data_IF_553044338796
#
_entry.id   IF_553044338796
#
_cell.length_a   1.000
_cell.length_b   1.000
_cell.length_c   1.000
_cell.angle_alpha   90.00
_cell.angle_beta   90.00
_cell.angle_gamma   90.00
#
_symmetry.space_group_name_H-M   'P 1'
#
loop_
_entity.id
_entity.type
_entity.pdbx_description
1 polymer ?
#
# COMPACT_ATOMS: atom_id res chain seq x y z
N UNK A 1 9.14 18.73 -67.03
CA UNK A 1 8.47 18.75 -67.91
C UNK A 1 7.69 17.39 -67.81
N UNK A 2 6.33 17.71 -68.06
CA UNK A 2 5.41 18.22 -69.10
C UNK A 2 5.10 16.98 -69.81
N UNK A 3 3.88 16.40 -70.13
CA UNK A 3 2.55 17.69 -69.78
C UNK A 3 1.17 16.68 -70.11
N UNK A 4 0.38 16.78 -69.20
CA UNK A 4 -1.30 17.48 -69.98
C UNK A 4 -1.66 17.11 -71.28
N UNK A 5 -2.69 16.42 -71.53
CA UNK A 5 -4.17 16.88 -71.28
C UNK A 5 -5.29 15.76 -71.04
N UNK A 6 -6.23 15.61 -70.77
CA UNK A 6 -7.50 16.18 -70.29
C UNK A 6 -8.66 14.97 -69.88
N UNK A 7 -9.88 14.70 -69.18
CA UNK A 7 -9.97 15.67 -67.88
C UNK A 7 -11.67 16.56 -68.33
N UNK A 8 -12.65 16.43 -67.05
CA UNK A 8 -13.74 16.73 -67.13
C UNK A 8 -15.05 15.96 -67.50
N UNK A 9 -16.21 15.33 -66.68
CA UNK A 9 -17.07 16.53 -65.84
C UNK A 9 -17.58 15.31 -64.88
N UNK A 10 -18.56 16.33 -63.77
CA UNK A 10 -18.82 15.28 -62.36
C UNK A 10 -20.08 15.46 -62.66
N UNK A 11 -21.01 14.19 -61.65
CA UNK A 11 -22.09 14.27 -61.27
C UNK A 11 -21.98 13.48 -60.26
N UNK A 12 -22.30 14.13 -58.76
CA UNK A 12 -22.89 12.65 -58.04
C UNK A 12 -24.09 12.80 -57.31
N UNK A 13 -24.57 11.42 -57.18
CA UNK A 13 -25.80 11.66 -56.30
C UNK A 13 -25.31 10.50 -55.31
N UNK A 14 -25.93 11.62 -53.87
CA UNK A 14 -25.63 10.47 -52.48
C UNK A 14 -26.85 9.45 -52.55
N UNK A 15 -26.55 8.52 -51.89
CA UNK A 15 -27.30 7.31 -51.37
C UNK A 15 -26.68 7.24 -50.04
N UNK A 16 -27.79 7.74 -49.53
CA UNK A 16 -27.72 7.69 -48.09
C UNK A 16 -28.35 5.92 -47.11
N UNK A 17 -28.32 5.45 -46.50
CA UNK A 17 -28.97 4.17 -46.08
C UNK A 17 -27.99 4.60 -44.70
N UNK A 18 -29.03 4.31 -43.69
CA UNK A 18 -28.58 4.68 -41.95
C UNK A 18 -28.17 3.75 -41.44
N UNK A 19 -27.27 4.23 -40.91
CA UNK A 19 -26.33 3.12 -40.12
C UNK A 19 -26.97 3.24 -38.14
N UNK A 20 -28.12 2.53 -37.85
CA UNK A 20 -28.35 2.64 -36.11
C UNK A 20 -27.75 2.88 -35.21
N UNK A 21 -26.65 3.48 -35.05
CA UNK A 21 -25.95 3.33 -33.85
C UNK A 21 -26.64 3.53 -32.09
N UNK A 22 -26.31 2.12 -31.65
CA UNK A 22 -27.10 1.89 -30.49
C UNK A 22 -26.30 3.34 -29.72
N UNK A 23 -27.60 3.81 -28.71
CA UNK A 23 -26.88 4.91 -27.79
C UNK A 23 -25.77 4.53 -26.53
N UNK A 24 -24.77 5.22 -26.31
CA UNK A 24 -23.78 4.92 -25.62
C UNK A 24 -24.50 5.67 -24.06
N UNK A 25 -24.51 4.71 -22.75
CA UNK A 25 -25.78 5.06 -21.84
C UNK A 25 -24.84 4.77 -20.50
N UNK A 26 -24.96 5.91 -19.77
CA UNK A 26 -24.38 5.65 -18.26
C UNK A 26 -23.23 4.74 -17.92
N UNK A 27 -21.72 5.52 -18.04
CA UNK A 27 -21.06 5.40 -17.19
C UNK A 27 -21.09 5.24 -15.33
N UNK A 28 -22.11 3.88 -14.75
CA UNK A 28 -22.21 4.13 -13.73
C UNK A 28 -20.61 4.04 -12.67
N UNK A 29 -20.30 4.56 -11.72
CA UNK A 29 -19.11 4.93 -10.87
C UNK A 29 -18.91 3.64 -10.36
N UNK A 30 -17.90 2.97 -10.71
CA UNK A 30 -17.34 1.35 -10.29
C UNK A 30 -17.48 1.38 -9.02
N UNK A 31 -18.20 1.40 -7.90
CA UNK A 31 -18.13 1.06 -6.17
C UNK A 31 -16.89 -0.20 -6.13
N UNK A 32 -15.80 0.21 -5.89
CA UNK A 32 -14.53 -0.93 -5.12
C UNK A 32 -14.64 -1.99 -4.13
N UNK A 33 -15.83 -2.85 -3.87
CA UNK A 33 -15.95 -3.50 -2.75
C UNK A 33 -14.86 -4.73 -3.32
N UNK A 34 -14.34 -5.18 -2.34
CA UNK A 34 -13.46 -6.99 -2.48
C UNK A 34 -14.65 -7.97 -3.06
N UNK A 35 -13.72 -8.60 -4.29
CA UNK A 35 -14.58 -9.57 -5.21
C UNK A 35 -14.95 -10.89 -4.22
N UNK A 36 -16.63 -11.01 -4.63
CA UNK A 36 -17.41 -11.96 -3.77
C UNK A 36 -17.35 -13.29 -4.95
N UNK A 37 -16.82 -14.49 -5.08
CA UNK A 37 -17.26 -15.49 -5.58
C UNK A 37 -17.68 -16.07 -5.11
N UNK A 38 -19.26 -16.76 -5.70
CA UNK A 38 -19.99 -17.15 -5.47
C UNK A 38 -19.85 -18.59 -6.19
N UNK A 39 -20.00 -20.24 -5.70
CA UNK A 39 -19.47 -21.47 -6.23
C UNK A 39 -20.32 -22.47 -5.47
N UNK A 40 -20.50 -23.67 -5.49
CA UNK A 40 -21.06 -24.64 -4.91
C UNK A 40 -20.26 -26.26 -4.65
N UNK A 41 -20.52 -26.77 -3.76
CA UNK A 41 -19.86 -27.94 -3.46
C UNK A 41 -19.46 -28.74 -4.59
N UNK A 42 -17.80 -29.15 -5.21
CA UNK A 42 -17.53 -30.42 -5.89
C UNK A 42 -17.49 -29.27 -7.19
N UNK A 43 -17.99 -28.11 -7.38
CA UNK A 43 -17.45 -27.46 -8.89
C UNK A 43 -15.95 -26.86 -8.40
N UNK A 44 -15.47 -26.48 -9.64
CA UNK A 44 -13.92 -26.24 -10.17
C UNK A 44 -13.83 -24.86 -9.89
N UNK A 45 -13.24 -23.73 -9.19
CA UNK A 45 -13.35 -22.76 -9.85
C UNK A 45 -12.10 -21.83 -9.88
N UNK A 46 -11.32 -20.60 -10.14
CA UNK A 46 -10.51 -19.75 -10.78
C UNK A 46 -10.03 -18.80 -9.85
N UNK A 47 -8.88 -18.35 -9.70
CA UNK A 47 -8.66 -17.04 -8.98
C UNK A 47 -7.23 -16.52 -9.60
N UNK A 48 -7.79 -15.19 -10.23
CA UNK A 48 -6.43 -14.61 -10.88
C UNK A 48 -5.65 -13.40 -10.35
N UNK A 49 -3.83 -13.58 -10.51
CA UNK A 49 -3.13 -12.12 -9.50
C UNK A 49 -2.27 -11.82 -10.80
N UNK A 50 -2.29 -10.36 -11.15
CA UNK A 50 -1.48 -9.71 -11.70
C UNK A 50 0.05 -9.78 -11.29
N UNK A 51 0.82 -10.90 -11.47
CA UNK A 51 2.66 -10.95 -11.32
C UNK A 51 3.44 -10.09 -12.39
N UNK A 52 3.38 -9.32 -13.39
CA UNK A 52 3.72 -8.58 -13.82
C UNK A 52 5.08 -8.08 -14.03
N UNK A 53 4.88 -7.54 -12.82
CA UNK A 53 6.56 -6.85 -12.21
C UNK A 53 7.09 -7.50 -11.64
N UNK A 54 6.34 -8.98 -11.43
CA UNK A 54 7.11 -9.76 -9.82
C UNK A 54 7.44 -10.90 -10.38
N UNK A 55 8.67 -11.54 -9.48
CA UNK A 55 8.88 -12.60 -9.65
C UNK A 55 8.75 -14.05 -8.83
N UNK A 56 7.69 -14.12 -8.09
CA UNK A 56 7.47 -14.61 -7.10
C UNK A 56 6.04 -14.17 -6.79
N UNK A 57 4.90 -15.37 -6.62
CA UNK A 57 3.85 -15.16 -6.33
C UNK A 57 3.40 -16.61 -5.22
N UNK A 58 2.52 -16.14 -4.33
CA UNK A 58 1.75 -17.02 -3.45
C UNK A 58 0.83 -16.57 -3.26
N UNK A 59 -0.15 -17.79 -2.77
CA UNK A 59 -2.07 -17.52 -2.32
C UNK A 59 -2.01 -18.12 -1.21
N UNK A 60 -2.49 -17.35 -0.66
CA UNK A 60 -3.21 -17.28 1.43
C UNK A 60 -4.70 -17.61 0.93
N UNK A 61 -4.97 -18.31 1.80
CA UNK A 61 -5.87 -18.93 2.62
C UNK A 61 -6.55 -18.49 4.14
N UNK A 62 -7.32 -17.29 4.47
CA UNK A 62 -7.78 -17.21 5.50
C UNK A 62 -9.04 -17.65 5.62
N UNK A 63 -9.35 -18.78 6.83
CA UNK A 63 -10.31 -19.75 7.28
C UNK A 63 -10.53 -19.11 8.59
N UNK A 64 -12.52 -19.24 9.03
CA UNK A 64 -12.06 -19.10 10.55
C UNK A 64 -11.29 -19.81 11.29
N UNK A 65 -10.35 -21.21 11.22
CA UNK A 65 -9.14 -21.33 12.06
C UNK A 65 -8.03 -20.88 11.84
N UNK A 66 -7.40 -20.48 10.61
CA UNK A 66 -6.09 -19.93 9.96
C UNK A 66 -5.97 -18.89 9.09
N UNK A 67 -4.42 -18.57 8.96
CA UNK A 67 -4.08 -18.20 7.60
C UNK A 67 -3.23 -18.95 7.24
N UNK A 68 -3.27 -19.56 6.33
CA UNK A 68 -3.01 -20.34 5.19
C UNK A 68 -2.25 -20.33 4.11
N UNK A 69 -0.79 -21.21 4.10
CA UNK A 69 -0.25 -20.95 2.71
C UNK A 69 -0.90 -21.61 1.88
N UNK A 70 -1.29 -21.90 0.35
CA UNK A 70 -1.92 -22.74 -0.18
C UNK A 70 -0.73 -23.24 -1.34
N UNK A 71 -0.21 -22.34 -1.83
CA UNK A 71 0.67 -22.71 -3.15
C UNK A 71 1.94 -21.73 -3.12
N UNK A 72 3.05 -21.68 -3.78
CA UNK A 72 4.01 -20.65 -4.10
C UNK A 72 4.84 -21.15 -5.20
N UNK A 73 5.07 -20.54 -6.18
CA UNK A 73 5.58 -20.54 -7.61
C UNK A 73 6.79 -19.06 -7.84
N UNK A 74 7.68 -19.04 -8.61
CA UNK A 74 8.67 -18.40 -8.78
C UNK A 74 8.50 -18.63 -10.02
N UNK A 75 8.62 -17.40 -11.37
CA UNK A 75 8.53 -17.25 -12.67
C UNK A 75 10.45 -17.90 -13.12
N UNK A 76 9.81 -18.48 -14.25
CA UNK A 76 11.53 -19.26 -14.77
C UNK A 76 12.17 -18.49 -16.05
N UNK A 77 13.42 -18.37 -15.88
CA UNK A 77 14.12 -17.42 -17.10
C UNK A 77 14.29 -18.57 -18.32
N UNK A 78 13.57 -19.47 -18.37
CA UNK A 78 14.60 -20.84 -19.58
C UNK A 78 12.92 -20.91 -20.00
N UNK A 79 11.93 -21.27 -18.91
CA UNK A 79 10.57 -21.56 -19.35
C UNK A 79 9.92 -20.72 -19.27
N UNK A 80 8.48 -20.18 -19.99
CA UNK A 80 7.68 -19.28 -19.94
C UNK A 80 6.43 -19.72 -19.09
N UNK A 81 6.72 -19.93 -17.61
CA UNK A 81 6.15 -21.02 -16.76
C UNK A 81 6.64 -20.71 -15.27
N UNK A 82 5.63 -21.25 -14.24
CA UNK A 82 6.04 -20.81 -13.18
C UNK A 82 6.63 -22.23 -12.51
N UNK A 83 7.92 -22.37 -11.51
CA UNK A 83 8.15 -23.19 -11.08
C UNK A 83 8.01 -23.12 -9.72
N UNK A 84 6.49 -24.19 -9.34
CA UNK A 84 5.87 -24.09 -8.35
C UNK A 84 6.49 -25.20 -7.31
N UNK A 85 7.33 -24.38 -6.57
CA UNK A 85 8.25 -24.99 -5.47
C UNK A 85 7.33 -25.08 -4.15
N UNK A 86 6.52 -24.54 -3.47
CA UNK A 86 5.49 -25.56 -2.46
C UNK A 86 4.07 -25.91 -2.68
N UNK A 87 2.72 -26.46 -2.47
CA UNK A 87 2.17 -26.58 -2.97
C UNK A 87 1.09 -27.47 -1.74
N UNK A 88 0.44 -27.40 -1.06
CA UNK A 88 -0.14 -27.87 0.25
C UNK A 88 -0.87 -29.38 -0.08
N UNK A 89 -1.65 -29.40 -1.24
CA UNK A 89 -2.23 -29.98 -2.14
C UNK A 89 -2.55 -30.57 -3.32
N UNK A 90 -1.23 -31.41 -4.01
CA UNK A 90 -1.34 -31.08 -5.48
C UNK A 90 -2.58 -31.23 -5.95
N UNK A 91 -3.36 -32.19 -5.60
CA UNK A 91 -4.07 -32.56 -6.51
C UNK A 91 -5.96 -31.75 -6.37
N UNK A 92 -5.64 -30.59 -5.36
CA UNK A 92 -6.69 -29.73 -5.24
C UNK A 92 -6.14 -27.99 -5.33
N UNK A 93 -5.02 -27.78 -4.91
CA UNK A 93 -4.74 -26.58 -5.84
C UNK A 93 -3.80 -26.57 -7.27
N UNK A 94 -3.98 -26.05 -8.41
CA UNK A 94 -3.12 -26.11 -9.06
C UNK A 94 -2.78 -25.07 -9.44
N UNK A 95 -1.72 -24.44 -10.23
CA UNK A 95 -1.32 -22.69 -10.35
C UNK A 95 -0.47 -23.05 -11.67
N UNK A 96 -1.43 -22.16 -13.05
CA UNK A 96 -0.53 -22.08 -14.36
C UNK A 96 -0.24 -20.57 -14.23
N UNK A 97 0.56 -20.31 -15.14
CA UNK A 97 0.18 -18.65 -15.87
C UNK A 97 -0.58 -18.70 -16.81
N UNK A 98 -0.59 -17.37 -17.50
CA UNK A 98 -0.79 -17.12 -18.69
C UNK A 98 0.18 -16.94 -19.71
N UNK A 99 -0.44 -17.45 -20.93
CA UNK A 99 0.28 -17.20 -21.93
C UNK A 99 1.55 -16.45 -21.99
N UNK A 100 1.89 -15.22 -20.82
CA UNK A 100 2.73 -14.01 -21.38
C UNK A 100 3.45 -13.92 -19.80
N UNK A 101 2.97 -15.03 -18.76
CA UNK A 101 3.25 -15.30 -16.92
C UNK A 101 3.36 -13.78 -16.71
N UNK A 102 2.53 -13.38 -17.06
CA UNK A 102 1.89 -11.69 -16.57
C UNK A 102 0.74 -11.72 -15.09
N UNK A 103 -0.28 -13.18 -15.73
CA UNK A 103 -1.05 -13.75 -14.92
C UNK A 103 -1.00 -14.84 -14.08
N UNK A 104 -1.07 -15.01 -12.87
CA UNK A 104 -0.83 -16.10 -11.77
C UNK A 104 -2.46 -16.54 -11.83
N UNK A 105 -2.73 -17.98 -12.44
CA UNK A 105 -4.27 -18.43 -12.47
C UNK A 105 -3.86 -20.06 -11.47
N UNK A 106 -4.70 -19.36 -9.93
CA UNK A 106 -5.11 -20.50 -9.13
C UNK A 106 -6.05 -21.52 -9.69
N UNK A 107 -6.17 -22.27 -9.63
CA UNK A 107 -7.39 -23.39 -10.18
C UNK A 107 -7.71 -24.24 -8.77
N UNK A 108 -8.48 -23.88 -8.09
CA UNK A 108 -9.55 -24.93 -7.24
C UNK A 108 -9.80 -26.30 -7.27
N UNK A 109 -9.83 -27.24 -6.82
CA UNK A 109 -10.85 -28.21 -8.22
C UNK A 109 -11.56 -28.85 -6.76
N UNK A 110 -12.79 -29.18 -6.82
CA UNK A 110 -13.65 -30.37 -6.11
C UNK A 110 -13.95 -29.35 -5.11
N UNK A 111 -14.39 -28.09 -4.71
CA UNK A 111 -14.24 -27.23 -3.58
C UNK A 111 -15.21 -27.88 -2.57
N UNK A 112 -14.63 -27.31 -0.99
CA UNK A 112 -15.50 -28.12 -0.30
C UNK A 112 -15.77 -27.41 0.97
N UNK A 113 -16.34 -27.25 2.26
CA UNK A 113 -16.60 -26.42 3.02
C UNK A 113 -15.44 -25.74 4.14
N UNK A 114 -13.97 -26.28 3.74
CA UNK A 114 -12.91 -25.77 4.16
C UNK A 114 -11.99 -25.03 3.41
N UNK A 115 -12.79 -25.03 2.01
CA UNK A 115 -11.80 -23.93 1.25
C UNK A 115 -12.83 -22.52 1.20
N UNK A 116 -13.91 -22.60 2.01
CA UNK A 116 -14.61 -21.31 2.20
C UNK A 116 -13.80 -20.31 2.86
N UNK A 117 -14.01 -19.04 2.57
CA UNK A 117 -12.79 -18.05 3.03
C UNK A 117 -12.45 -16.65 2.17
N UNK A 118 -11.21 -16.03 2.97
CA UNK A 118 -10.98 -15.43 1.51
C UNK A 118 -9.23 -15.46 1.93
N UNK A 119 -9.19 -15.23 -0.13
CA UNK A 119 -8.56 -15.89 -0.64
C UNK A 119 -7.16 -14.75 -0.98
N UNK A 120 -6.19 -14.43 -0.56
CA UNK A 120 -4.79 -13.39 -0.70
C UNK A 120 -3.70 -13.68 -1.69
N UNK A 121 -3.71 -12.82 -3.01
CA UNK A 121 -2.57 -13.50 -3.50
C UNK A 121 -1.49 -12.15 -3.27
N UNK A 122 -0.05 -13.34 -2.78
CA UNK A 122 0.60 -12.19 -1.91
C UNK A 122 1.92 -12.50 -3.43
N UNK A 123 2.51 -11.23 -4.17
CA UNK A 123 4.05 -11.34 -5.06
C UNK A 123 4.83 -10.45 -4.21
N UNK A 124 6.28 -10.79 -4.85
CA UNK A 124 7.59 -10.43 -4.12
C UNK A 124 8.51 -10.33 -5.75
N UNK A 125 9.05 -9.33 -5.61
CA UNK A 125 9.86 -8.35 -6.43
C UNK A 125 10.94 -9.16 -6.12
N UNK A 126 12.10 -9.16 -7.41
CA UNK A 126 13.72 -9.96 -6.91
C UNK A 126 14.22 -8.53 -5.85
N UNK A 127 15.04 -9.23 -5.27
CA UNK A 127 16.10 -8.96 -4.06
C UNK A 127 14.80 -7.56 -2.65
N UNK A 128 13.38 -8.02 -3.18
CA UNK A 128 12.43 -7.73 -1.54
C UNK A 128 12.37 -8.93 -0.95
N UNK A 129 12.57 -8.57 0.65
CA UNK A 129 12.27 -9.45 1.43
C UNK A 129 11.11 -9.58 2.18
N UNK A 130 9.99 -8.68 1.99
CA UNK A 130 8.26 -8.83 1.75
C UNK A 130 7.58 -9.38 0.77
N UNK A 131 6.46 -9.60 1.43
CA UNK A 131 5.65 -9.83 -0.07
C UNK A 131 5.21 -8.71 0.20
N UNK A 132 3.77 -8.20 -0.85
CA UNK A 132 3.33 -7.17 -1.31
C UNK A 132 2.02 -7.77 -1.76
N UNK A 133 0.90 -7.85 -0.76
CA UNK A 133 -0.49 -8.58 -1.32
C UNK A 133 -1.53 -7.76 -2.22
N UNK A 134 -1.89 -8.38 -3.26
CA UNK A 134 -2.89 -7.58 -4.28
C UNK A 134 -4.49 -7.60 -3.32
N UNK A 135 -5.42 -7.43 -3.77
CA UNK A 135 -7.22 -7.28 -3.32
C UNK A 135 -7.20 -8.58 -2.64
N UNK A 136 -7.98 -8.67 -2.12
CA UNK A 136 -8.64 -10.04 -1.57
C UNK A 136 -9.91 -10.96 -2.58
N UNK A 137 -10.05 -11.78 -2.41
CA UNK A 137 -11.51 -12.38 -2.80
C UNK A 137 -12.26 -13.24 -2.21
N UNK A 138 -13.38 -13.24 -1.87
CA UNK A 138 -13.92 -14.13 -0.40
C UNK A 138 -14.94 -15.00 -1.31
N UNK A 139 -14.18 -16.48 -0.84
CA UNK A 139 -15.14 -17.64 -1.84
C UNK A 139 -16.04 -18.24 -1.18
N UNK A 140 -17.34 -18.19 -1.41
CA UNK A 140 -18.34 -18.54 -0.73
C UNK A 140 -18.95 -19.51 -1.29
N UNK A 141 -19.88 -20.16 -0.37
CA UNK A 141 -20.64 -21.25 -1.37
C UNK A 141 -22.37 -20.23 -1.59
N UNK A 142 -23.16 -20.85 -2.96
CA UNK A 142 -24.30 -20.13 -3.07
C UNK A 142 -25.38 -20.75 -1.89
N UNK A 143 -25.67 -19.68 -1.26
CA UNK A 143 -26.75 -19.58 -0.43
C UNK A 143 -28.04 -20.14 -0.63
N UNK A 144 -28.69 -21.48 -1.01
CA UNK A 144 -30.18 -21.48 -1.37
C UNK A 144 -30.91 -21.02 -0.14
N UNK A 145 -30.88 -20.00 0.02
CA UNK A 145 -31.97 -19.14 1.43
C UNK A 145 -33.49 -19.59 1.38
N UNK A 146 -33.45 -21.25 2.28
CA UNK A 146 -35.00 -21.41 2.76
C UNK A 146 -34.59 -20.59 4.51
N UNK A 147 -35.78 -19.31 4.29
CA UNK A 147 -35.39 -18.22 5.32
C UNK A 147 -35.85 -18.62 7.52
N UNK A 148 -34.81 -19.61 7.19
CA UNK A 148 -34.88 -19.91 8.58
C UNK A 148 -33.35 -20.28 9.23
N UNK A 149 -32.82 -19.98 10.42
CA UNK A 149 -31.73 -19.93 10.74
C UNK A 149 -30.28 -19.31 10.05
N UNK A 150 -30.40 -17.89 10.40
CA UNK A 150 -29.35 -16.93 10.37
C UNK A 150 -28.39 -17.10 11.28
N UNK A 151 -27.45 -18.67 11.41
CA UNK A 151 -26.38 -18.53 12.73
C UNK A 151 -25.50 -17.98 12.55
N UNK A 152 -25.65 -16.57 13.62
CA UNK A 152 -24.12 -15.90 13.61
C UNK A 152 -23.19 -17.11 14.02
N UNK A 153 -22.23 -16.67 13.19
CA UNK A 153 -21.02 -17.83 13.12
C UNK A 153 -20.32 -17.04 14.45
N UNK A 154 -19.63 -17.60 15.24
CA UNK A 154 -18.87 -16.81 16.44
C UNK A 154 -17.52 -16.93 15.49
N UNK A 155 -16.76 -15.37 16.15
CA UNK A 155 -15.17 -15.08 16.03
C UNK A 155 -14.41 -15.63 16.55
N UNK A 156 -14.05 -17.04 15.91
CA UNK A 156 -13.67 -18.10 16.22
C UNK A 156 -12.30 -17.57 16.60
N UNK A 157 -11.38 -16.39 15.94
CA UNK A 157 -10.38 -16.29 16.57
C UNK A 157 -9.34 -15.95 18.43
N UNK A 158 -8.71 -17.20 18.33
CA UNK A 158 -8.70 -16.67 20.51
C UNK A 158 -7.49 -15.65 20.16
N UNK A 159 -7.70 -14.61 20.07
CA UNK A 159 -6.74 -13.16 20.18
C UNK A 159 -7.69 -11.75 20.36
N UNK A 160 -8.66 -11.50 20.54
CA UNK A 160 -8.72 -9.94 20.39
C UNK A 160 -7.98 -9.28 21.59
N UNK A 161 -7.40 -7.62 21.40
CA UNK A 161 -7.37 -7.28 21.99
C UNK A 161 -8.11 -5.26 22.06
N UNK A 162 -8.79 -5.51 23.09
CA UNK A 162 -9.39 -3.91 22.97
C UNK A 162 -8.21 -2.91 23.67
N UNK A 163 -8.74 -1.71 23.47
CA UNK A 163 -7.62 -0.28 23.72
C UNK A 163 -8.85 0.55 23.83
N UNK A 164 -7.93 1.87 23.89
CA UNK A 164 -8.65 3.43 23.64
C UNK A 164 -8.19 3.72 22.45
N UNK A 165 -9.03 4.76 21.75
CA UNK A 165 -7.94 5.88 21.38
C UNK A 165 -6.92 6.38 21.52
N UNK A 166 -5.66 6.67 21.33
CA UNK A 166 -4.74 7.48 22.18
C UNK A 166 -3.87 6.71 23.01
N UNK A 167 -4.54 5.09 23.32
CA UNK A 167 -3.59 4.34 24.10
C UNK A 167 -2.22 4.16 23.33
N UNK A 168 -1.32 3.42 24.20
CA UNK A 168 -0.31 2.23 23.55
C UNK A 168 -0.15 0.77 23.10
N UNK A 169 -0.06 0.12 22.40
CA UNK A 169 0.04 -1.77 22.89
C UNK A 169 1.12 -2.00 21.64
N UNK A 170 1.27 -3.50 22.32
CA UNK A 170 2.45 -4.05 21.60
C UNK A 170 2.00 -5.56 21.51
N UNK A 171 2.62 -5.83 19.84
CA UNK A 171 2.05 -7.20 19.52
C UNK A 171 3.05 -7.66 19.62
N UNK A 172 3.64 -9.11 20.17
CA UNK A 172 4.76 -9.79 20.05
C UNK A 172 4.71 -10.94 19.09
N UNK A 173 5.94 -11.77 18.22
CA UNK A 173 6.19 -12.36 17.14
C UNK A 173 6.95 -13.20 17.81
N UNK A 174 7.21 -14.02 18.02
CA UNK A 174 8.32 -14.94 17.60
C UNK A 174 8.87 -15.26 16.55
N UNK A 175 10.11 -15.22 16.67
CA UNK A 175 11.28 -15.27 15.37
C UNK A 175 12.27 -16.09 15.75
N UNK A 176 12.68 -17.02 16.35
CA UNK A 176 13.13 -17.74 17.41
C UNK A 176 14.23 -18.32 16.05
N UNK A 177 13.35 -18.87 15.05
CA UNK A 177 13.90 -19.65 13.46
C UNK A 177 13.84 -18.52 12.40
N UNK A 178 13.96 -17.46 12.56
CA UNK A 178 13.76 -16.86 11.85
C UNK A 178 14.64 -15.60 11.03
N UNK A 179 14.98 -14.72 9.88
CA UNK A 179 16.07 -14.10 9.84
C UNK A 179 15.34 -12.55 9.28
N UNK A 180 13.96 -12.69 8.73
CA UNK A 180 12.81 -11.56 8.65
C UNK A 180 11.20 -11.98 9.06
N UNK A 181 11.02 -10.51 9.85
CA UNK A 181 9.67 -9.98 9.93
C UNK A 181 9.41 -9.35 9.48
N UNK A 182 7.71 -9.15 9.28
CA UNK A 182 7.10 -8.19 8.26
C UNK A 182 5.41 -8.56 9.15
N UNK A 183 5.01 -6.87 9.38
CA UNK A 183 3.75 -7.13 10.05
C UNK A 183 2.72 -6.41 9.23
N UNK A 184 1.34 -6.74 9.27
CA UNK A 184 0.43 -6.31 8.01
C UNK A 184 -0.69 -6.40 8.59
N UNK A 185 -1.62 -5.43 8.54
CA UNK A 185 -2.48 -5.52 9.00
C UNK A 185 -3.90 -5.20 7.75
N UNK A 186 -4.96 -6.10 8.38
CA UNK A 186 -6.16 -6.70 7.12
C UNK A 186 -7.34 -5.35 8.10
N UNK A 187 -7.19 -4.48 7.48
CA UNK A 187 -8.40 -3.31 8.01
C UNK A 187 -9.75 -3.64 7.81
N UNK A 188 -10.80 -2.98 7.88
CA UNK A 188 -12.29 -3.29 7.80
C UNK A 188 -12.76 -2.94 6.44
N UNK A 189 -11.88 -2.48 5.60
CA UNK A 189 -12.03 -2.29 3.79
C UNK A 189 -11.55 -3.30 3.28
N UNK A 190 -10.97 -4.29 3.85
CA UNK A 190 -10.68 -5.48 3.24
C UNK A 190 -9.15 -5.49 2.32
N UNK A 191 -8.70 -4.45 2.99
CA UNK A 191 -6.77 -4.21 2.40
C UNK A 191 -5.87 -4.61 3.54
N UNK A 192 -5.23 -5.37 2.69
CA UNK A 192 -3.81 -6.57 3.64
C UNK A 192 -2.98 -5.07 3.15
N UNK A 193 -2.86 -4.10 4.18
CA UNK A 193 -1.53 -3.46 4.00
C UNK A 193 -0.17 -3.87 4.96
N UNK A 194 0.82 -3.81 4.64
CA UNK A 194 2.01 -3.81 5.02
C UNK A 194 2.36 -2.96 6.07
N UNK A 195 3.11 -2.71 7.17
CA UNK A 195 3.09 -1.94 8.14
C UNK A 195 4.63 -1.37 7.90
N UNK A 196 5.50 -2.78 8.53
CA UNK A 196 6.89 -2.53 8.64
C UNK A 196 8.14 -3.89 8.28
N UNK A 197 8.92 -4.03 7.69
CA UNK A 197 9.30 -5.34 7.52
C UNK A 197 10.90 -4.89 8.01
N UNK A 198 11.54 -6.03 7.76
CA UNK A 198 13.07 -5.87 8.72
C UNK A 198 13.34 -7.50 8.95
N UNK A 199 15.22 -7.72 8.56
CA UNK A 199 15.90 -8.43 9.03
C UNK A 199 16.77 -8.22 10.61
N UNK A 200 16.47 -9.18 10.85
CA UNK A 200 17.26 -9.40 12.43
C UNK A 200 18.45 -9.79 12.14
N UNK A 201 19.69 -8.51 12.82
CA UNK A 201 21.55 -8.80 12.73
C UNK A 201 21.46 -9.73 13.50
N UNK A 202 22.73 -10.23 13.16
CA UNK A 202 23.70 -11.12 13.23
C UNK A 202 24.60 -10.73 14.74
N UNK A 203 24.79 -9.21 14.89
CA UNK A 203 25.77 -8.74 15.41
C UNK A 203 25.68 -7.56 16.56
N UNK A 204 24.10 -7.55 16.73
CA UNK A 204 23.61 -6.64 17.89
C UNK A 204 22.24 -6.88 18.21
N UNK A 205 21.22 -7.98 17.91
CA UNK A 205 20.46 -8.11 18.41
C UNK A 205 19.31 -6.77 17.94
N UNK A 206 19.23 -6.54 16.45
CA UNK A 206 18.85 -5.29 16.13
C UNK A 206 18.18 -5.60 14.62
N UNK A 207 17.23 -4.95 14.26
CA UNK A 207 16.40 -4.65 13.28
C UNK A 207 16.78 -3.70 12.30
N UNK A 208 17.48 -4.66 11.10
CA UNK A 208 17.63 -3.68 9.90
C UNK A 208 16.23 -3.66 9.30
N UNK A 209 15.87 -2.63 9.03
CA UNK A 209 14.27 -2.25 8.69
C UNK A 209 14.24 -1.53 6.99
N UNK A 210 13.89 -2.26 6.56
CA UNK A 210 13.51 -2.48 5.14
C UNK A 210 12.15 -1.51 4.58
N UNK A 211 11.10 -1.62 4.75
CA UNK A 211 9.95 -0.80 5.40
C UNK A 211 9.32 -0.53 6.08
N UNK A 212 8.78 0.70 6.23
CA UNK A 212 7.79 1.11 7.15
C UNK A 212 6.65 1.88 6.97
N UNK A 213 5.89 2.15 7.36
CA UNK A 213 4.61 2.82 6.95
C UNK A 213 4.61 4.18 7.56
N UNK A 214 4.88 4.24 8.71
CA UNK A 214 4.82 5.48 9.47
C UNK A 214 5.86 5.39 10.32
N UNK A 215 6.84 6.01 10.59
CA UNK A 215 8.04 6.03 11.81
C UNK A 215 7.62 6.28 13.18
N UNK A 216 6.82 7.23 13.28
CA UNK A 216 6.51 7.57 14.95
C UNK A 216 4.94 6.36 15.34
N UNK A 217 4.66 6.28 14.55
CA UNK A 217 3.69 5.06 15.16
C UNK A 217 3.77 4.05 15.13
N UNK A 218 4.47 3.35 14.22
CA UNK A 218 4.81 1.96 14.34
C UNK A 218 6.12 1.47 14.72
N UNK A 219 6.99 0.68 15.58
CA UNK A 219 8.00 0.36 16.15
C UNK A 219 8.43 -0.89 16.62
N UNK A 220 9.20 -1.10 15.92
CA UNK A 220 9.82 -2.61 15.96
C UNK A 220 11.24 -2.77 16.92
N UNK A 221 10.93 -3.25 17.73
CA UNK A 221 12.03 -3.71 18.55
C UNK A 221 12.35 -4.99 18.69
N UNK A 222 13.18 -6.06 18.85
CA UNK A 222 13.59 -7.38 19.50
C UNK A 222 13.55 -7.08 21.05
N UNK A 223 13.17 -8.20 21.51
CA UNK A 223 13.35 -8.47 23.50
C UNK A 223 14.46 -9.03 23.11
N UNK A 224 15.38 -8.55 24.71
CA UNK A 224 16.76 -8.78 24.73
C UNK A 224 17.18 -10.38 24.71
N UNK A 225 16.63 -11.01 23.83
CA UNK A 225 17.12 -12.30 23.59
C UNK A 225 17.31 -12.78 22.28
N UNK A 226 16.55 -11.58 21.84
CA UNK A 226 16.79 -11.98 20.21
C UNK A 226 15.33 -12.59 19.53
N UNK A 227 14.84 -13.03 19.95
CA UNK A 227 14.12 -14.53 19.92
C UNK A 227 12.37 -13.86 19.22
N UNK A 228 11.89 -12.78 19.97
CA UNK A 228 10.94 -11.95 19.77
C UNK A 228 10.88 -10.82 19.13
N UNK A 229 9.99 -10.95 18.16
CA UNK A 229 10.02 -9.22 17.46
C UNK A 229 8.62 -8.69 18.46
N UNK A 230 8.67 -7.56 18.54
CA UNK A 230 7.40 -6.68 19.21
C UNK A 230 7.35 -5.71 18.50
N UNK A 231 6.56 -5.55 18.25
CA UNK A 231 5.70 -4.46 17.04
C UNK A 231 4.81 -3.51 18.38
N UNK A 232 5.59 -2.50 19.16
CA UNK A 232 4.62 -1.27 19.92
C UNK A 232 3.65 -0.69 18.69
N UNK A 233 2.58 -0.33 19.12
CA UNK A 233 1.55 0.77 18.01
C UNK A 233 1.55 2.28 19.32
N UNK A 234 1.83 3.41 18.40
CA UNK A 234 1.80 4.44 19.18
C UNK A 234 0.68 5.26 19.11
N UNK A 235 -0.42 5.63 19.79
CA UNK A 235 -1.39 6.60 19.55
C UNK A 235 -2.47 6.24 18.80
N UNK A 236 -2.66 4.57 18.91
CA UNK A 236 -4.12 4.21 18.50
C UNK A 236 -4.93 4.82 18.31
N UNK A 237 -5.56 4.81 16.57
CA UNK A 237 -6.98 5.99 16.21
C UNK A 237 -7.59 4.85 15.26
N UNK A 238 -8.31 5.05 14.68
CA UNK A 238 -9.78 4.54 13.72
C UNK A 238 -9.04 3.53 12.81
N UNK A 239 -8.10 4.14 12.32
CA UNK A 239 -7.29 3.47 10.71
C UNK A 239 -6.05 1.75 11.40
N UNK A 240 -5.94 1.72 12.59
CA UNK A 240 -5.28 0.94 13.20
C UNK A 240 -6.22 -0.46 13.42
N UNK A 241 -7.58 -0.03 13.82
CA UNK A 241 -8.44 -1.39 14.26
C UNK A 241 -8.65 -2.02 12.65
N UNK A 242 -8.21 -3.43 13.50
CA UNK A 242 -8.58 -4.54 12.09
C UNK A 242 -7.64 -5.74 12.74
N UNK A 243 -7.13 -6.66 11.76
CA UNK A 243 -6.47 -7.94 12.23
C UNK A 243 -4.95 -7.60 12.19
N UNK A 244 -3.73 -8.07 12.57
CA UNK A 244 -2.62 -8.00 12.80
C UNK A 244 -2.28 -8.92 12.42
N UNK A 245 -1.36 -9.53 11.36
CA UNK A 245 -0.54 -10.35 10.96
C UNK A 245 1.32 -10.45 11.10
N UNK A 246 1.54 -11.18 11.93
CA UNK A 246 3.05 -11.43 12.00
C UNK A 246 3.30 -12.45 10.63
N UNK A 247 3.85 -12.06 9.47
CA UNK A 247 5.23 -12.93 9.05
C UNK A 247 6.35 -12.94 9.01
N UNK A 248 6.80 -14.29 9.28
CA UNK A 248 8.42 -14.51 9.20
C UNK A 248 9.18 -15.42 8.20
N UNK A 249 10.21 -15.33 7.66
CA UNK A 249 10.96 -15.44 6.77
C UNK A 249 12.14 -16.19 7.03
N UNK A 250 12.51 -17.71 6.93
CA UNK A 250 14.04 -17.99 6.80
C UNK A 250 15.08 -17.60 5.92
N UNK A 251 16.65 -17.55 6.23
CA UNK A 251 17.23 -17.19 5.45
C UNK A 251 17.20 -17.59 4.05
N UNK A 252 17.14 -18.93 4.09
CA UNK A 252 16.83 -20.14 3.07
C UNK A 252 15.68 -20.74 2.49
N UNK A 253 14.71 -19.94 3.18
CA UNK A 253 13.29 -20.84 2.12
C UNK A 253 12.73 -19.20 2.42
N UNK A 254 12.12 -19.34 0.80
CA UNK A 254 11.32 -18.08 0.19
C UNK A 254 10.36 -17.46 0.89
N UNK A 255 9.47 -18.70 1.47
CA UNK A 255 7.85 -18.79 2.03
C UNK A 255 7.85 -17.65 2.73
N UNK A 256 7.31 -16.63 3.18
CA UNK A 256 6.66 -15.79 4.35
C UNK A 256 5.42 -16.93 4.78
N UNK A 257 5.85 -16.96 6.45
CA UNK A 257 4.83 -18.36 7.45
C UNK A 257 4.23 -17.00 8.65
N UNK A 258 3.35 -16.89 7.88
CA UNK A 258 2.40 -15.88 8.83
C UNK A 258 1.53 -16.59 10.23
N UNK A 259 2.04 -16.15 11.78
CA UNK A 259 2.12 -16.66 12.84
C UNK A 259 0.89 -16.19 13.14
N UNK A 260 0.15 -16.08 14.78
CA UNK A 260 -0.83 -16.45 15.05
C UNK A 260 -1.56 -14.28 14.84
N UNK A 261 -3.05 -15.12 14.60
CA UNK A 261 -3.74 -13.32 14.18
C UNK A 261 -4.01 -12.56 15.48
N UNK A 262 -3.87 -11.49 15.80
CA UNK A 262 -4.38 -10.51 16.67
C UNK A 262 -5.15 -9.41 16.04
N UNK A 263 -6.77 -9.54 16.45
CA UNK A 263 -7.70 -8.68 16.14
C UNK A 263 -7.09 -7.15 17.03
N UNK A 264 -7.38 -5.95 16.75
CA UNK A 264 -7.48 -4.92 17.73
C UNK A 264 -8.78 -4.08 17.22
N UNK A 265 -9.18 -3.80 18.64
CA UNK A 265 -10.70 -3.62 18.67
C UNK A 265 -10.75 -2.25 19.49
N UNK A 266 -11.33 -1.09 19.68
CA UNK A 266 -11.63 -0.46 21.01
C UNK A 266 -12.27 -0.97 21.91
N UNK A 267 -12.38 -0.41 22.95
CA UNK A 267 -13.58 -0.96 24.32
C UNK A 267 -14.75 -0.59 24.12
N UNK A 268 -15.48 -1.13 24.35
CA UNK A 268 -16.98 -0.76 24.35
C UNK A 268 -17.41 0.32 24.95
N UNK A 269 -17.83 0.89 24.92
CA UNK A 269 -18.44 2.75 25.53
C UNK A 269 -19.01 2.02 27.17
N UNK A 270 -20.31 1.36 26.89
CA UNK A 270 -20.43 0.70 27.94
C UNK A 270 -19.48 -0.31 28.64
N UNK A 271 -18.69 -0.04 28.46
CA UNK A 271 -17.84 -1.66 29.67
C UNK A 271 -17.00 -0.27 31.26
N UNK A 272 -17.17 0.44 30.82
CA UNK A 272 -16.60 1.67 31.86
C UNK A 272 -17.67 2.18 32.97
N UNK A 273 -17.34 1.97 34.22
CA UNK A 273 -18.56 2.83 34.97
C UNK A 273 -18.36 4.31 35.21
N UNK A 274 -19.18 4.50 35.03
CA UNK A 274 -19.64 6.28 34.91
C UNK A 274 -18.60 6.84 36.21
N UNK A 275 -17.71 7.29 36.39
CA UNK A 275 -16.82 8.22 37.11
C UNK A 275 -16.93 9.72 37.13
N UNK A 276 -18.27 10.06 37.52
CA UNK A 276 -17.90 11.55 38.04
C UNK A 276 -17.85 12.46 36.81
N UNK A 277 -19.15 13.75 36.93
CA UNK A 277 -19.33 14.62 35.55
C UNK A 277 -17.89 15.70 35.99
N UNK A 278 -17.05 15.88 36.25
CA UNK A 278 -16.26 17.26 36.16
C UNK A 278 -16.67 17.92 34.96
N UNK A 279 -17.33 19.56 35.91
CA UNK A 279 -17.61 20.26 34.69
C UNK A 279 -16.52 21.21 34.09
N UNK A 280 -16.19 20.96 32.83
CA UNK A 280 -15.03 21.51 32.24
C UNK A 280 -15.43 23.09 31.85
N UNK A 281 -14.94 23.92 32.72
CA UNK A 281 -14.78 25.57 32.34
C UNK A 281 -13.90 25.95 30.65
N UNK A 282 -14.44 25.74 30.12
CA UNK A 282 -13.61 26.15 28.85
C UNK A 282 -12.96 27.25 28.99
N UNK A 283 -11.90 27.24 29.20
CA UNK A 283 -10.71 28.10 28.83
C UNK A 283 -9.48 27.91 27.60
N UNK A 284 -9.94 28.87 26.39
CA UNK A 284 -8.88 28.51 25.31
C UNK A 284 -8.23 29.25 24.95
N UNK A 285 -7.05 28.52 25.58
CA UNK A 285 -5.82 29.21 24.73
C UNK A 285 -4.90 28.47 25.09
N UNK A 286 -3.95 27.11 23.88
CA UNK A 286 -3.10 26.42 23.35
C UNK A 286 -2.08 27.06 22.37
N UNK A 287 -1.17 26.83 22.91
CA UNK A 287 -0.06 27.65 21.67
C UNK A 287 0.11 26.97 20.67
N UNK A 288 0.14 27.80 19.56
CA UNK A 288 0.46 26.88 17.68
C UNK A 288 1.53 26.41 18.19
N UNK A 289 1.89 25.29 17.45
CA UNK A 289 2.96 24.37 17.30
C UNK A 289 3.66 24.35 15.77
N UNK A 290 3.08 25.25 15.05
CA UNK A 290 3.55 25.13 13.30
C UNK A 290 4.23 26.09 13.04
N UNK A 291 5.27 26.00 12.78
CA UNK A 291 6.28 27.31 12.28
C UNK A 291 6.29 27.37 10.94
N UNK A 292 6.02 28.67 10.07
CA UNK A 292 5.54 29.09 9.17
C UNK A 292 4.11 28.02 8.40
N UNK A 293 3.26 28.60 8.25
CA UNK A 293 1.72 29.05 7.23
C UNK A 293 1.94 29.87 6.36
N UNK A 294 2.07 29.78 5.45
CA UNK A 294 1.85 30.50 3.90
C UNK A 294 0.52 30.72 3.35
N UNK A 295 -0.05 31.78 3.41
CA UNK A 295 -1.66 31.88 2.91
C UNK A 295 -1.63 32.34 1.46
N UNK A 296 -1.59 32.18 0.48
CA UNK A 296 -1.91 32.34 -1.13
C UNK A 296 -3.07 32.71 -1.97
N UNK A 297 -3.60 32.82 -2.83
CA UNK A 297 -4.42 32.74 -3.46
C UNK A 297 -4.15 31.78 -4.69
N UNK A 298 -6.19 31.28 -5.24
CA UNK A 298 -5.80 30.10 -6.24
C UNK A 298 -5.26 31.52 -7.79
N UNK A 299 -4.36 30.31 -8.20
CA UNK A 299 -3.83 31.19 -9.48
C UNK A 299 -2.21 31.74 -9.23
N UNK A 300 -2.16 32.61 -7.99
CA UNK A 300 -1.07 33.19 -7.26
C UNK A 300 0.67 32.22 -7.81
N UNK A 301 2.02 32.34 -8.12
CA UNK A 301 2.80 31.61 -7.95
C UNK A 301 3.57 31.49 -6.51
N UNK A 302 3.97 30.95 -5.71
CA UNK A 302 5.19 30.57 -4.72
C UNK A 302 6.04 30.00 -4.44
N UNK A 303 6.83 30.05 -3.74
CA UNK A 303 8.56 29.98 -3.48
C UNK A 303 8.62 29.15 -2.43
N UNK A 304 8.73 27.93 -2.08
CA UNK A 304 9.34 26.98 -1.04
C UNK A 304 10.92 26.87 -0.56
N UNK A 305 11.54 27.16 0.19
CA UNK A 305 13.01 27.50 0.01
C UNK A 305 13.32 26.57 1.46
N UNK A 306 14.28 25.94 0.76
CA UNK A 306 15.28 24.09 1.37
C UNK A 306 17.04 24.66 1.40
N UNK A 307 17.51 24.73 2.70
CA UNK A 307 18.63 24.33 2.95
C UNK A 307 19.27 23.03 2.73
N UNK A 308 20.20 23.03 1.77
CA UNK A 308 20.86 21.54 1.38
C UNK A 308 22.53 21.92 1.60
N UNK A 309 23.00 22.91 2.23
CA UNK A 309 24.30 22.77 2.65
C UNK A 309 24.97 21.57 2.83
N UNK A 310 24.75 20.42 3.30
CA UNK A 310 25.58 19.14 2.91
C UNK A 310 25.20 17.93 1.79
N UNK A 311 23.98 18.41 1.34
CA UNK A 311 23.15 17.37 0.77
C UNK A 311 23.64 17.50 -0.69
N UNK A 312 23.71 15.71 -1.32
CA UNK A 312 23.30 15.42 -2.25
C UNK A 312 22.32 15.41 -3.21
N UNK A 313 21.22 15.03 -2.61
CA UNK A 313 20.05 14.96 -3.56
C UNK A 313 19.46 16.11 -2.52
N UNK A 314 18.15 16.46 -3.22
CA UNK A 314 16.95 17.23 -2.46
C UNK A 314 16.09 16.79 -3.26
N UNK A 315 14.74 17.45 -2.25
CA UNK A 315 13.15 16.56 -2.91
C UNK A 315 12.23 17.24 -2.49
N UNK A 316 10.85 17.88 -2.50
CA UNK A 316 10.00 18.21 -2.39
C UNK A 316 8.79 17.27 -2.18
N UNK A 317 8.07 17.19 -1.30
CA UNK A 317 6.95 16.20 -0.93
C UNK A 317 5.53 17.03 -0.13
N UNK A 318 4.59 16.90 -0.43
CA UNK A 318 3.44 17.21 -0.25
C UNK A 318 2.42 15.96 0.37
N UNK A 319 1.94 16.46 1.54
CA UNK A 319 1.11 15.38 2.68
C UNK A 319 -0.18 16.30 2.12
N UNK A 320 -1.36 15.62 1.92
CA UNK A 320 -2.62 15.89 1.96
C UNK A 320 -3.40 14.43 2.43
N UNK A 321 -4.06 14.95 3.41
CA UNK A 321 -4.76 13.96 4.79
C UNK A 321 -3.77 12.80 5.29
N UNK A 322 -4.04 12.01 4.06
CA UNK A 322 -3.40 10.28 4.11
C UNK A 322 -2.09 10.70 2.84
N UNK A 323 -2.29 11.24 2.04
CA UNK A 323 -1.14 10.83 0.47
C UNK A 323 0.18 11.58 0.85
N UNK A 324 0.89 10.89 0.92
CA UNK A 324 2.05 11.21 1.03
C UNK A 324 2.73 11.43 -0.21
N UNK A 325 2.53 12.68 -0.98
CA UNK A 325 3.41 12.90 -2.45
C UNK A 325 4.75 12.71 -2.92
N UNK A 326 5.72 12.51 -3.12
CA UNK A 326 6.59 13.20 -4.01
C UNK A 326 6.41 14.14 -4.90
N UNK A 327 6.73 15.05 -5.16
CA UNK A 327 6.43 16.18 -6.33
C UNK A 327 7.47 16.46 -7.30
N UNK A 328 8.56 16.70 -6.55
CA UNK A 328 10.27 16.50 -7.43
C UNK A 328 10.90 16.32 -6.65
N UNK A 329 12.42 15.91 -7.48
CA UNK A 329 13.80 15.50 -7.04
C UNK A 329 14.72 15.41 -7.88
N UNK A 330 15.83 15.59 -7.32
CA UNK A 330 17.02 16.03 -7.98
C UNK A 330 18.12 16.61 -7.39
N UNK A 331 19.33 15.90 -7.53
CA UNK A 331 20.71 15.69 -7.37
C UNK A 331 21.35 16.95 -8.03
N UNK A 332 22.57 17.24 -6.80
CA UNK A 332 23.44 18.20 -7.07
C UNK A 332 24.48 18.35 -7.52
N UNK A 333 25.16 18.65 -8.56
CA UNK A 333 25.90 18.26 -9.27
C UNK A 333 27.54 19.01 -9.02
N UNK A 334 28.72 18.40 -8.75
CA UNK A 334 29.33 19.43 -7.99
C UNK A 334 30.37 19.84 -9.36
N UNK A 335 30.43 20.09 -10.41
CA UNK A 335 31.17 20.58 -11.24
C UNK A 335 30.30 21.79 -11.67
N UNK A 336 29.33 22.18 -11.48
CA UNK A 336 28.55 23.77 -11.95
C UNK A 336 27.59 24.21 -10.56
N UNK A 337 27.13 23.45 -9.21
CA UNK A 337 26.16 23.13 -8.69
C UNK A 337 24.43 23.27 -9.27
N UNK A 338 24.45 22.67 -10.37
CA UNK A 338 23.65 22.71 -11.16
C UNK A 338 22.75 21.36 -10.48
N UNK A 339 21.33 21.27 -10.42
CA UNK A 339 20.82 20.41 -10.26
C UNK A 339 20.13 19.14 -11.24
N UNK A 340 20.50 17.92 -11.44
CA UNK A 340 19.91 17.16 -12.46
C UNK A 340 18.17 16.66 -11.63
N UNK A 341 17.63 16.89 -12.33
CA UNK A 341 16.64 16.40 -11.99
C UNK A 341 15.85 14.85 -12.02
N UNK A 342 15.65 14.12 -11.40
CA UNK A 342 15.54 13.02 -11.51
C UNK A 342 14.10 12.52 -11.63
N UNK A 343 12.90 12.96 -11.32
CA UNK A 343 11.67 13.01 -10.86
C UNK A 343 10.83 14.69 -11.16
N UNK A 344 9.82 14.75 -12.20
CA UNK A 344 9.23 15.49 -11.90
C UNK A 344 7.43 15.14 -11.90
N UNK A 345 6.78 15.44 -11.49
CA UNK A 345 5.60 15.27 -11.16
C UNK A 345 4.41 15.80 -12.20
N UNK A 346 5.00 17.13 -12.27
CA UNK A 346 4.52 17.92 -13.36
C UNK A 346 5.43 19.04 -14.00
N UNK A 347 6.15 19.12 -14.76
CA UNK A 347 7.31 20.05 -15.36
C UNK A 347 6.66 21.80 -15.42
N UNK A 348 5.76 21.67 -15.57
CA UNK A 348 5.08 23.41 -16.35
C UNK A 348 4.54 23.49 -15.09
N UNK A 349 4.41 23.13 -13.55
CA UNK A 349 3.76 23.35 -12.29
C UNK A 349 4.36 23.96 -11.09
N UNK A 350 5.65 22.31 -10.96
CA UNK A 350 6.52 22.82 -9.91
C UNK A 350 8.19 22.90 -10.95
N UNK A 351 8.83 24.21 -10.43
CA UNK A 351 10.62 24.01 -11.14
C UNK A 351 11.03 24.12 -9.75
N UNK A 352 12.57 23.52 -10.07
CA UNK A 352 13.39 23.70 -9.11
C UNK A 352 14.74 24.62 -9.52
N UNK A 353 15.11 25.39 -8.99
CA UNK A 353 15.95 26.63 -8.82
C UNK A 353 17.16 26.32 -8.26
N UNK A 354 18.67 26.82 -8.50
CA UNK A 354 19.64 26.81 -7.64
C UNK A 354 19.32 28.08 -6.99
N UNK A 355 19.70 28.15 -5.59
CA UNK A 355 20.72 29.58 -5.11
C UNK A 355 22.32 28.74 -4.90
N UNK A 356 22.75 29.81 -6.28
CA UNK A 356 24.34 29.40 -6.77
C UNK A 356 24.98 29.97 -5.74
N UNK A 357 24.10 31.32 -4.32
CA UNK A 357 25.27 31.30 -3.58
C UNK A 357 24.92 30.84 -2.11
N UNK A 358 23.74 30.62 -1.99
CA UNK A 358 23.33 30.42 -0.26
C UNK A 358 22.96 29.01 0.05
N UNK A 359 23.38 27.81 -1.14
CA UNK A 359 23.38 26.27 -0.81
C UNK A 359 21.72 26.02 -0.35
N UNK A 360 20.98 26.63 -1.09
CA UNK A 360 19.49 26.71 -0.69
C UNK A 360 18.85 26.65 -2.26
N UNK A 361 18.12 25.17 -2.44
CA UNK A 361 17.25 24.67 -3.24
C UNK A 361 15.69 25.32 -3.06
N UNK A 362 15.21 26.24 -4.26
CA UNK A 362 14.07 26.85 -3.92
C UNK A 362 13.30 26.41 -5.04
N UNK A 363 12.42 25.95 -4.66
CA UNK A 363 10.90 25.17 -5.12
C UNK A 363 9.77 26.16 -5.41
N UNK A 364 10.11 26.49 -6.69
CA UNK A 364 8.77 27.62 -7.42
C UNK A 364 7.62 26.07 -7.28
N UNK A 365 6.36 26.29 -7.29
CA UNK A 365 4.83 26.54 -7.54
C UNK A 365 4.22 27.31 -8.12
N UNK A 366 3.50 26.93 -9.41
CA UNK A 366 3.40 28.01 -9.96
C UNK A 366 1.41 27.65 -10.01
N UNK A 367 0.81 29.03 -10.81
CA UNK A 367 -0.98 28.61 -10.61
C UNK A 367 -1.47 27.99 -10.22
N UNK A 368 -1.36 28.13 -8.59
CA UNK A 368 -1.96 27.28 -7.60
C UNK A 368 -3.43 27.04 -7.33
N UNK A 369 -3.78 25.64 -7.47
CA UNK A 369 -5.12 25.44 -6.85
C UNK A 369 -5.39 24.77 -5.58
N UNK A 370 -6.41 24.35 -5.37
CA UNK A 370 -6.61 23.58 -4.65
C UNK A 370 -6.47 22.45 -4.74
N UNK A 371 -5.78 21.68 -5.41
CA UNK A 371 -4.93 20.31 -5.41
C UNK A 371 -3.68 20.63 -5.05
N UNK A 372 -2.98 22.45 -4.61
CA UNK A 372 -1.46 22.37 -4.16
C UNK A 372 -1.87 22.51 -2.77
N UNK A 373 -3.05 22.62 -1.68
CA UNK A 373 -3.05 22.86 -0.39
C UNK A 373 -2.89 22.04 0.37
N UNK A 374 -2.15 21.59 1.31
CA UNK A 374 -2.12 20.50 2.24
C UNK A 374 -0.46 21.30 3.02
N UNK A 375 0.56 20.21 3.08
CA UNK A 375 1.57 20.46 3.98
C UNK A 375 2.54 19.72 3.81
N UNK A 376 3.72 21.10 3.09
CA UNK A 376 5.24 20.75 2.27
C UNK A 376 6.34 20.00 3.41
N UNK A 377 7.14 19.30 2.67
CA UNK A 377 8.28 18.94 3.87
C UNK A 377 9.49 19.18 2.06
N UNK A 378 10.26 19.23 2.68
CA UNK A 378 11.68 19.35 1.92
C UNK A 378 12.54 17.83 2.58
N UNK A 379 13.07 16.63 1.63
CA UNK A 379 13.59 15.89 1.92
C UNK A 379 15.27 16.29 1.33
N UNK A 380 15.93 15.67 1.86
CA UNK A 380 17.50 15.96 2.29
C UNK A 380 18.45 15.02 2.09
N UNK A 381 19.14 14.44 1.66
CA UNK A 381 20.04 13.59 1.35
C UNK A 381 21.38 13.86 1.69
N UNK A 382 22.45 13.42 2.48
CA UNK A 382 23.95 13.70 2.89
C UNK A 382 24.60 12.12 2.07
N UNK A 383 25.55 12.81 1.37
CA UNK A 383 26.31 11.46 0.94
C UNK A 383 26.77 10.80 2.32
N UNK A 384 26.99 9.01 1.68
CA UNK A 384 26.78 8.38 2.52
C UNK A 384 25.96 8.22 3.60
N UNK A 385 25.21 8.70 3.83
CA UNK A 385 23.69 8.03 4.84
C UNK A 385 22.48 7.67 3.82
N UNK A 386 22.07 6.66 4.05
CA UNK A 386 21.19 5.72 3.60
C UNK A 386 19.89 6.19 3.98
N UNK A 387 19.43 7.62 4.40
CA UNK A 387 18.43 8.08 5.09
C UNK A 387 18.30 9.37 4.91
N UNK A 388 17.18 9.79 4.35
CA UNK A 388 16.50 10.80 3.95
C UNK A 388 15.91 12.01 5.24
N UNK A 389 16.76 12.77 5.15
CA UNK A 389 16.62 14.12 6.51
C UNK A 389 15.58 14.73 5.94
N UNK A 390 14.17 14.77 6.74
CA UNK A 390 13.11 15.77 6.36
C UNK A 390 13.24 17.23 7.21
N UNK A 391 13.30 18.19 6.14
CA UNK A 391 13.66 19.91 7.09
C UNK A 391 13.01 20.52 6.57
N UNK A 392 12.39 21.30 7.68
CA UNK A 392 11.85 22.42 7.19
C UNK A 392 9.93 21.89 6.48
N UNK A 393 9.41 22.20 7.89
CA UNK A 393 7.74 22.30 7.12
C UNK A 393 7.40 23.70 6.91
N UNK A 394 5.74 23.42 5.48
CA UNK A 394 5.17 24.93 5.39
C UNK A 394 4.03 24.16 5.27
N UNK A 395 2.51 24.57 5.91
CA UNK A 395 1.85 24.44 5.57
C UNK A 395 1.40 25.68 4.40
N UNK A 396 0.24 25.26 3.09
CA UNK A 396 -0.01 26.02 2.35
C UNK A 396 -1.34 25.87 2.50
N UNK A 397 -1.69 27.13 2.43
CA UNK A 397 -3.45 27.59 2.38
C UNK A 397 -4.04 28.16 1.75
N UNK A 398 -5.37 28.69 1.57
CA UNK A 398 -5.76 29.95 0.81
C UNK A 398 -6.06 30.78 1.72
N UNK A 399 -6.18 32.38 1.20
CA UNK A 399 -6.02 33.35 2.22
C UNK A 399 -8.00 33.90 1.81
#
# INVERSE_FOLDING_TARGET
>A
CCWLLLGLVCCCLENTVVSTRPPETSSTPTALFPLTLTVRPGDNTTLHCDITNYEEVSWYRLSAKAFTLLISAQKTQIWENLLVYYNINKNHYILEPDSQVNTAILTIINITTDDIGRYFCGTKVRFQDHMQFKKVTTLQFEVTVRPEYSTTLPSLFPHTLTVRPGDNTTLHCDITSYEVVSWYLLNSSEEFTLLISAQKTRIGQTFLIYYKKNDNHFILEPNSEGNTAILSIVNINTGDLGRYFCGTKARFNDHMHFKKVTTLQFADPSSFPDTGTVRAGISTTLPSLFPHTLTVRPGDNTTLHCDITSSENVSLYLLRSEDFTLLISAGVTKIRKNFVIYFNKNENHFILEPDIGVNTAIFTIINITTGDLGLYFCGTQVRFEDHMHFKKLTTLQFK
#
